data_IF_642719377071
#
_entry.id   IF_642719377071
#
_cell.length_a   1.000
_cell.length_b   1.000
_cell.length_c   1.000
_cell.angle_alpha   90.00
_cell.angle_beta   90.00
_cell.angle_gamma   90.00
#
_symmetry.space_group_name_H-M   'P 1'
#
loop_
_entity.id
_entity.type
_entity.pdbx_description
1 polymer ?
#
# COMPACT_ATOMS: atom_id res chain seq x y z
N UNK A 1 7.07 13.24 -20.14
CA UNK A 1 5.55 13.02 -19.75
C UNK A 1 5.03 14.56 -20.01
N UNK A 2 3.91 15.09 -20.50
CA UNK A 2 3.33 16.43 -21.17
C UNK A 2 2.64 17.09 -19.76
N UNK A 3 2.79 16.71 -18.89
CA UNK A 3 2.44 17.19 -17.42
C UNK A 3 3.08 16.92 -16.48
N UNK A 4 3.47 18.23 -15.17
CA UNK A 4 4.24 17.59 -14.37
C UNK A 4 4.05 17.23 -13.01
N UNK A 5 2.61 16.70 -12.69
CA UNK A 5 1.96 15.79 -11.54
C UNK A 5 0.34 15.15 -12.51
N UNK A 6 0.28 14.13 -11.89
CA UNK A 6 -0.84 13.72 -11.84
C UNK A 6 -1.24 12.95 -10.71
N UNK A 7 -3.26 12.24 -10.49
CA UNK A 7 -3.55 11.29 -9.41
C UNK A 7 -4.27 10.61 -10.31
N UNK A 8 -4.15 9.56 -9.81
CA UNK A 8 -4.80 8.08 -10.63
C UNK A 8 -5.51 6.95 -9.07
N UNK A 9 -6.19 6.37 -9.62
CA UNK A 9 -6.84 4.98 -9.27
C UNK A 9 -6.30 3.86 -9.53
N UNK A 10 -5.33 3.29 -9.65
CA UNK A 10 -4.56 2.32 -10.49
C UNK A 10 -5.12 0.70 -9.68
N UNK A 11 -5.63 0.28 -11.36
CA UNK A 11 -5.79 -1.45 -11.35
C UNK A 11 -4.24 -2.16 -11.41
N UNK A 12 -4.02 -3.02 -9.94
CA UNK A 12 -3.36 -3.60 -9.84
C UNK A 12 -3.31 -5.31 -9.98
N UNK A 13 -2.49 -6.04 -10.35
CA UNK A 13 -2.66 -7.50 -10.12
C UNK A 13 -1.29 -8.09 -9.26
N UNK A 14 -1.17 -8.39 -8.26
CA UNK A 14 0.27 -9.24 -7.59
C UNK A 14 -0.55 -10.91 -7.82
N UNK A 15 0.44 -11.09 -8.76
CA UNK A 15 -0.03 -12.87 -8.58
C UNK A 15 1.16 -13.49 -9.53
N UNK A 16 2.07 -13.22 -9.15
CA UNK A 16 3.20 -13.72 -9.55
C UNK A 16 4.80 -12.67 -9.25
N UNK A 17 6.00 -13.45 -9.52
CA UNK A 17 7.21 -12.39 -9.64
C UNK A 17 7.86 -12.28 -8.04
N UNK A 18 8.81 -11.10 -8.01
CA UNK A 18 9.24 -10.37 -6.43
C UNK A 18 7.93 -10.26 -5.94
N UNK A 19 6.65 -9.81 -6.15
CA UNK A 19 6.24 -9.35 -5.31
C UNK A 19 4.68 -10.06 -5.27
N UNK A 20 5.15 -11.73 -4.98
CA UNK A 20 3.52 -12.26 -5.22
C UNK A 20 2.72 -12.32 -3.42
N UNK A 21 1.95 -12.29 -3.86
CA UNK A 21 0.76 -12.29 -2.96
C UNK A 21 0.07 -13.20 -2.45
N UNK A 22 -0.17 -14.03 -3.58
CA UNK A 22 -0.65 -15.42 -3.82
C UNK A 22 -0.79 -16.61 -2.48
N UNK A 23 0.07 -16.65 -1.99
CA UNK A 23 0.07 -17.57 -0.62
C UNK A 23 -0.12 -16.62 1.00
N UNK A 24 -0.59 -15.68 0.78
CA UNK A 24 -1.49 -14.56 2.03
C UNK A 24 -2.78 -14.37 1.69
N UNK A 25 -3.35 -14.60 0.51
CA UNK A 25 -4.51 -14.33 0.01
C UNK A 25 -5.40 -15.13 0.76
N UNK A 26 -6.49 -14.60 1.24
CA UNK A 26 -7.75 -15.53 2.10
C UNK A 26 -7.38 -15.81 3.45
N UNK A 27 -5.69 -15.88 3.94
CA UNK A 27 -4.87 -16.26 5.11
C UNK A 27 -4.47 -14.70 5.89
N UNK A 28 -4.71 -14.11 5.35
CA UNK A 28 -3.94 -12.60 5.95
C UNK A 28 -5.84 -11.54 5.83
N UNK A 29 -6.07 -10.21 6.55
CA UNK A 29 -7.10 -9.92 6.36
C UNK A 29 -6.95 -8.85 5.25
N UNK A 30 -5.71 -8.65 4.86
CA UNK A 30 -5.56 -6.99 3.94
C UNK A 30 -4.20 -7.63 2.41
N UNK A 31 -4.69 -8.79 2.10
CA UNK A 31 -3.37 -8.82 0.88
C UNK A 31 -4.73 -9.67 -0.34
N UNK A 32 -4.53 -8.77 -1.44
CA UNK A 32 -5.23 -9.26 -2.41
C UNK A 32 -4.79 -9.43 -3.38
N UNK A 33 -5.21 -11.01 -4.65
CA UNK A 33 -4.37 -10.70 -5.81
C UNK A 33 -4.61 -9.11 -6.78
N UNK A 34 -5.69 -8.78 -6.91
CA UNK A 34 -6.23 -7.80 -7.43
C UNK A 34 -6.57 -6.70 -6.21
N UNK A 35 -5.63 -5.36 -6.43
CA UNK A 35 -6.25 -4.19 -5.64
C UNK A 35 -6.27 -3.07 -6.37
N UNK A 36 -6.88 -1.74 -6.03
CA UNK A 36 -6.79 -0.34 -6.44
C UNK A 36 -5.98 -0.07 -5.63
N UNK A 37 -4.80 0.77 -5.89
CA UNK A 37 -4.19 2.10 -5.73
C UNK A 37 -4.26 2.79 -5.85
N UNK A 38 -5.12 4.36 -4.87
CA UNK A 38 -4.84 5.79 -5.70
C UNK A 38 -3.23 6.13 -5.26
N UNK A 39 -3.17 7.43 -6.09
CA UNK A 39 -1.82 7.40 -6.06
C UNK A 39 -1.70 9.07 -6.46
N UNK A 40 -0.78 9.88 -5.71
CA UNK A 40 -0.33 11.57 -6.61
C UNK A 40 1.06 11.26 -7.03
N UNK A 41 1.56 11.66 -7.95
CA UNK A 41 2.78 11.90 -8.77
C UNK A 41 3.21 13.43 -8.80
N UNK A 42 4.51 13.25 -8.65
CA UNK A 42 4.99 14.56 -9.08
C UNK A 42 6.20 14.28 -10.14
N UNK A 43 6.64 14.87 -10.83
CA UNK A 43 7.40 14.79 -12.08
C UNK A 43 8.14 16.33 -11.69
N UNK A 44 8.77 16.71 -10.86
CA UNK A 44 9.40 17.37 -10.58
C UNK A 44 8.84 18.70 -10.26
N UNK A 45 7.35 19.03 -10.09
CA UNK A 45 6.28 20.08 -9.64
C UNK A 45 7.04 20.15 -7.99
N UNK A 46 6.50 19.16 -7.42
CA UNK A 46 6.91 18.95 -5.79
C UNK A 46 7.56 18.09 -5.37
N UNK A 47 8.16 17.85 -4.08
CA UNK A 47 8.75 16.84 -3.15
C UNK A 47 8.62 16.70 -2.28
N UNK A 48 9.41 15.92 -1.20
CA UNK A 48 9.16 15.78 0.52
C UNK A 48 8.09 16.54 0.99
N UNK A 49 8.27 17.72 0.86
CA UNK A 49 7.74 18.03 2.10
C UNK A 49 6.25 18.64 1.83
N UNK A 50 5.69 19.30 0.25
CA UNK A 50 4.22 19.27 0.08
C UNK A 50 3.71 17.94 -0.38
N UNK A 51 4.53 16.81 -0.38
CA UNK A 51 3.86 15.11 -0.46
C UNK A 51 4.02 14.86 0.81
N UNK A 52 4.58 15.04 1.97
CA UNK A 52 4.03 14.53 3.37
C UNK A 52 2.57 15.35 4.27
N UNK A 53 3.07 17.17 3.39
CA UNK A 53 1.61 17.99 4.15
C UNK A 53 0.52 17.20 3.56
N UNK A 54 0.53 16.90 1.90
CA UNK A 54 -0.52 16.51 1.23
C UNK A 54 -0.75 15.36 1.85
N UNK A 55 -0.25 14.14 2.09
CA UNK A 55 -0.74 13.11 2.65
C UNK A 55 -1.28 13.21 4.46
N UNK A 56 -0.55 13.72 4.71
CA UNK A 56 -0.91 14.19 6.31
C UNK A 56 -2.31 14.85 6.52
N UNK A 57 -2.75 15.81 5.66
CA UNK A 57 -3.98 16.45 5.54
C UNK A 57 -5.11 15.49 4.98
N UNK A 58 -4.80 15.04 3.87
CA UNK A 58 -5.80 13.77 3.17
C UNK A 58 -6.35 13.25 4.87
N UNK A 59 -5.22 12.22 5.01
CA UNK A 59 -5.67 11.15 6.26
C UNK A 59 -6.19 11.93 7.67
N UNK A 60 -5.98 13.04 7.70
CA UNK A 60 -6.66 13.73 9.42
C UNK A 60 -7.44 14.90 9.55
N UNK A 61 -7.52 15.48 8.33
CA UNK A 61 -8.40 16.46 7.96
C UNK A 61 -9.89 16.02 7.08
N UNK A 62 -9.17 15.34 5.53
CA UNK A 62 -10.56 15.24 4.89
C UNK A 62 -10.88 13.75 5.54
N UNK A 63 -10.52 12.66 6.02
CA UNK A 63 -10.57 10.89 5.80
C UNK A 63 -11.06 10.91 7.72
N UNK A 64 -10.40 11.90 8.41
CA UNK A 64 -10.74 12.57 9.74
C UNK A 64 -10.05 11.23 10.94
N UNK A 65 -9.03 10.58 9.99
CA UNK A 65 -8.17 9.65 11.11
C UNK A 65 -7.96 10.30 12.29
N UNK A 66 -8.01 9.32 13.12
CA UNK A 66 -7.33 9.60 14.48
C UNK A 66 -6.16 9.66 14.64
N UNK A 67 -5.65 10.66 14.73
CA UNK A 67 -4.24 11.02 14.97
C UNK A 67 -3.14 10.05 15.70
N UNK A 68 -3.90 10.03 16.51
CA UNK A 68 -3.15 8.70 17.48
C UNK A 68 -2.84 7.43 17.35
N UNK A 69 -3.78 6.81 16.34
CA UNK A 69 -3.70 5.70 15.49
C UNK A 69 -2.85 5.60 14.83
N UNK A 70 -2.15 6.58 14.27
CA UNK A 70 -1.01 6.95 13.05
C UNK A 70 0.58 6.61 13.41
N UNK A 71 0.95 5.52 12.91
CA UNK A 71 2.64 5.69 13.04
C UNK A 71 3.39 5.90 11.24
N UNK A 72 4.52 6.57 11.43
CA UNK A 72 5.27 6.25 10.58
C UNK A 72 6.86 6.06 10.20
N UNK A 73 7.14 5.20 9.35
CA UNK A 73 8.24 4.68 9.12
C UNK A 73 9.20 6.12 8.03
N UNK A 74 10.46 5.93 8.34
CA UNK A 74 11.42 6.90 7.26
C UNK A 74 12.79 6.00 7.01
N UNK A 75 13.34 5.93 5.79
CA UNK A 75 14.79 5.55 5.71
C UNK A 75 15.45 6.02 7.14
N UNK A 76 16.92 5.35 7.12
CA UNK A 76 17.60 5.54 8.39
C UNK A 76 18.17 7.02 8.01
N UNK A 77 18.82 6.95 6.58
CA UNK A 77 19.57 7.95 5.77
C UNK A 77 18.61 9.59 5.72
N UNK A 78 17.01 9.24 5.79
CA UNK A 78 16.57 10.24 5.13
C UNK A 78 16.04 11.26 6.41
N UNK A 79 16.87 11.80 6.21
CA UNK A 79 17.16 13.00 7.57
C UNK A 79 15.50 14.37 7.69
N UNK A 80 15.74 14.61 6.08
CA UNK A 80 15.00 15.65 5.37
C UNK A 80 13.60 15.01 5.82
N UNK A 81 12.80 13.98 5.20
CA UNK A 81 11.71 13.53 5.90
C UNK A 81 11.71 13.20 7.10
N UNK A 82 11.91 13.09 8.00
CA UNK A 82 12.51 13.29 9.59
C UNK A 82 12.14 14.46 10.08
N UNK A 83 12.68 15.12 9.72
CA UNK A 83 12.55 16.48 9.97
C UNK A 83 11.23 17.35 9.64
N UNK A 84 10.56 16.81 8.84
CA UNK A 84 9.60 17.15 8.37
C UNK A 84 8.36 16.96 8.54
N UNK A 85 8.42 15.11 9.00
CA UNK A 85 7.24 14.89 10.35
C UNK A 85 7.65 15.29 11.41
N UNK A 86 8.42 15.57 12.07
CA UNK A 86 8.87 16.44 13.48
C UNK A 86 8.69 17.83 13.63
N UNK A 87 8.60 18.35 12.53
CA UNK A 87 9.18 19.73 12.90
C UNK A 87 7.77 20.71 11.71
N UNK A 88 7.45 20.27 10.88
CA UNK A 88 6.39 20.51 10.29
C UNK A 88 5.14 20.04 10.52
N UNK A 89 4.72 18.79 10.91
CA UNK A 89 3.55 18.07 11.12
C UNK A 89 3.39 18.24 12.62
N UNK A 90 5.00 18.63 12.88
CA UNK A 90 4.75 18.09 15.02
C UNK A 90 3.90 16.46 15.30
N UNK A 91 4.79 15.17 14.14
CA UNK A 91 4.40 14.27 14.83
C UNK A 91 5.25 13.72 15.94
N UNK A 92 4.38 12.70 16.57
CA UNK A 92 5.21 12.63 17.88
C UNK A 92 6.27 11.54 17.66
N UNK A 93 7.26 11.84 18.05
CA UNK A 93 9.19 11.35 17.51
C UNK A 93 8.86 9.89 18.19
N UNK A 94 8.18 9.05 18.99
CA UNK A 94 7.72 7.84 19.37
C UNK A 94 7.19 6.82 18.44
N UNK A 95 6.62 7.60 17.52
CA UNK A 95 5.71 6.93 16.51
C UNK A 95 6.03 7.01 15.26
N UNK A 96 7.49 7.78 15.44
CA UNK A 96 8.34 7.41 13.87
C UNK A 96 9.91 6.61 13.99
N UNK A 97 9.16 5.54 13.45
CA UNK A 97 10.36 4.04 13.09
C UNK A 97 11.48 4.69 12.03
N UNK A 98 12.69 4.45 12.05
CA UNK A 98 13.58 4.40 11.03
C UNK A 98 14.26 3.08 10.41
N UNK A 99 13.97 2.87 9.13
CA UNK A 99 14.13 1.35 8.75
C UNK A 99 15.04 1.75 7.50
N UNK A 100 15.77 0.55 7.03
CA UNK A 100 16.70 0.54 6.19
C UNK A 100 16.25 -0.05 5.02
N UNK A 101 15.93 -1.42 4.62
CA UNK A 101 15.98 -1.82 3.44
C UNK A 101 14.43 -1.60 3.17
N UNK A 102 13.69 -2.00 4.01
CA UNK A 102 11.94 -1.47 4.23
C UNK A 102 11.67 -0.71 3.51
N UNK A 103 11.94 0.72 3.68
CA UNK A 103 11.83 2.28 3.94
C UNK A 103 12.92 2.48 2.24
N UNK A 104 13.59 1.64 1.43
CA UNK A 104 14.45 2.04 0.31
C UNK A 104 13.41 1.10 -0.86
N UNK A 105 12.74 2.51 -1.54
CA UNK A 105 12.08 1.48 -2.51
C UNK A 105 12.50 1.33 -3.90
N UNK A 106 12.84 0.14 -4.88
CA UNK A 106 13.19 0.49 -6.46
C UNK A 106 12.30 -0.07 -6.85
N UNK A 107 11.89 0.22 -8.24
CA UNK A 107 11.44 -0.17 -9.32
C UNK A 107 11.87 -1.67 -9.71
N UNK A 108 12.90 -1.93 -9.50
CA UNK A 108 13.65 -3.50 -9.84
C UNK A 108 14.88 -3.13 -9.78
N UNK A 109 15.79 -4.28 -10.40
CA UNK A 109 17.38 -4.38 -10.04
C UNK A 109 18.04 -3.72 -10.59
N UNK A 110 17.19 -2.23 -11.66
CA UNK A 110 18.16 -1.01 -12.29
C UNK A 110 16.50 -0.74 -12.38
N UNK A 111 17.01 1.30 -12.62
CA UNK A 111 15.74 1.94 -12.57
C UNK A 111 15.78 3.22 -11.94
N UNK A 112 14.76 4.36 -11.53
CA UNK A 112 13.89 4.75 -10.75
C UNK A 112 14.27 4.29 -8.99
N UNK A 113 15.05 4.99 -8.00
CA UNK A 113 14.70 4.75 -6.60
C UNK A 113 14.41 5.29 -5.80
N UNK A 114 14.60 5.25 -4.70
CA UNK A 114 14.77 6.04 -3.61
C UNK A 114 14.43 5.64 -1.73
N UNK A 115 14.52 6.71 -1.29
CA UNK A 115 13.41 6.40 0.08
C UNK A 115 11.95 6.59 0.11
N UNK A 116 11.45 6.33 0.47
CA UNK A 116 10.15 6.13 1.15
C UNK A 116 9.84 6.49 2.67
N UNK A 117 8.84 6.97 2.66
CA UNK A 117 8.07 6.98 3.71
C UNK A 117 6.42 6.68 4.22
N UNK A 118 6.70 5.58 4.93
CA UNK A 118 4.99 4.67 5.09
C UNK A 118 4.34 5.22 5.95
N UNK A 119 2.49 5.25 5.87
CA UNK A 119 2.10 5.46 6.95
C UNK A 119 1.04 4.15 7.42
N UNK A 120 1.29 3.53 8.37
CA UNK A 120 0.35 2.69 9.16
C UNK A 120 -0.53 3.04 9.89
N UNK A 121 -1.74 2.50 10.09
CA UNK A 121 -2.57 2.20 11.01
C UNK A 121 -2.33 1.89 11.65
N UNK A 122 -2.93 1.73 13.26
CA UNK A 122 -2.86 0.66 14.86
C UNK A 122 -4.34 0.27 14.91
N UNK A 123 -4.94 -0.44 14.19
CA UNK A 123 -5.89 -1.37 14.17
C UNK A 123 -6.31 -1.10 15.96
N UNK A 124 -5.81 -1.71 17.04
CA UNK A 124 -5.57 -1.58 18.16
C UNK A 124 -5.39 -2.96 18.77
N UNK A 125 -4.98 -3.21 20.07
CA UNK A 125 -4.20 -3.94 20.86
C UNK A 125 -5.16 -5.09 20.94
N UNK A 126 -6.30 -5.72 20.54
CA UNK A 126 -6.86 -6.93 20.24
C UNK A 126 -6.51 -7.91 19.43
N UNK A 127 -5.69 -6.89 18.43
CA UNK A 127 -5.14 -8.09 16.95
C UNK A 127 -3.73 -7.61 17.24
N UNK A 128 -2.62 -8.83 16.94
CA UNK A 128 -1.42 -9.27 16.95
C UNK A 128 -0.40 -8.27 15.89
N UNK A 129 0.30 -7.78 16.75
CA UNK A 129 1.28 -7.53 15.88
C UNK A 129 2.36 -5.87 16.43
N UNK A 130 3.62 -5.83 15.93
CA UNK A 130 4.27 -4.92 17.17
C UNK A 130 4.84 -3.80 15.86
N UNK A 131 5.22 -2.74 16.54
CA UNK A 131 5.06 -1.12 15.56
C UNK A 131 5.93 -1.23 14.80
N UNK A 132 5.85 -0.56 13.66
CA UNK A 132 7.02 -0.88 12.46
C UNK A 132 8.19 -0.30 13.17
N UNK A 133 8.87 -1.76 12.73
CA UNK A 133 10.51 -1.63 13.41
C UNK A 133 11.06 -2.94 12.75
N UNK A 134 12.36 -2.41 12.34
CA UNK A 134 13.48 -3.53 11.14
C UNK A 134 13.24 -4.91 12.47
N UNK A 135 12.97 -5.62 11.47
CA UNK A 135 13.03 -6.98 11.91
C UNK A 135 11.80 -7.56 12.47
N UNK A 136 10.89 -6.61 12.75
CA UNK A 136 9.41 -7.32 13.28
C UNK A 136 8.41 -7.35 12.40
N UNK A 137 7.39 -8.48 12.91
CA UNK A 137 6.04 -8.23 12.38
C UNK A 137 5.07 -7.58 12.58
N UNK A 138 4.44 -6.35 11.96
CA UNK A 138 3.59 -5.67 12.14
C UNK A 138 2.08 -6.30 12.17
N UNK A 139 2.06 -7.49 11.57
CA UNK A 139 0.93 -8.22 12.04
C UNK A 139 0.05 -7.82 11.38
N UNK A 140 -1.45 -8.04 11.80
CA UNK A 140 -3.05 -7.22 11.54
C UNK A 140 -3.11 -5.96 12.08
N UNK A 141 -2.00 -5.90 13.03
CA UNK A 141 -2.15 -4.51 14.27
C UNK A 141 -2.13 -3.61 13.36
N UNK A 142 -0.77 -3.76 12.90
CA UNK A 142 -0.31 -1.94 12.42
C UNK A 142 0.22 -2.23 10.96
N UNK A 143 -1.06 -2.23 9.82
CA UNK A 143 -1.47 -2.07 8.63
C UNK A 143 -0.90 -1.01 7.89
N UNK A 144 0.25 -0.87 6.80
CA UNK A 144 0.63 0.12 5.97
C UNK A 144 -0.80 0.49 5.28
N UNK A 145 -1.04 1.78 5.27
CA UNK A 145 -2.37 2.28 4.44
C UNK A 145 -1.77 3.54 3.23
N UNK A 146 -0.66 3.75 3.58
CA UNK A 146 0.03 4.97 2.82
C UNK A 146 1.71 5.08 2.14
N UNK A 147 2.42 4.86 1.42
CA UNK A 147 3.74 5.06 0.85
C UNK A 147 3.90 6.27 0.11
N UNK A 148 4.64 6.84 1.11
CA UNK A 148 4.87 7.98 -0.40
C UNK A 148 6.71 7.75 -0.65
N UNK A 149 6.39 7.48 -1.74
CA UNK A 149 8.30 7.08 -2.23
C UNK A 149 8.96 8.90 -2.68
N UNK A 150 10.29 8.69 -2.41
CA UNK A 150 11.00 9.72 -3.05
C UNK A 150 11.84 9.66 -4.00
N UNK A 151 11.57 9.26 -5.08
CA UNK A 151 12.70 9.02 -6.29
C UNK A 151 13.53 10.00 -6.47
N UNK A 152 14.59 10.18 -6.30
CA UNK A 152 15.47 10.77 -6.59
C UNK A 152 17.13 10.16 -7.25
N UNK A 153 16.72 8.99 -7.00
CA UNK A 153 18.00 7.89 -7.55
C UNK A 153 17.98 7.09 -9.06
N UNK A 154 18.22 6.72 -9.73
CA UNK A 154 18.51 5.63 -10.77
C UNK A 154 19.63 4.96 -10.29
N UNK A 155 19.32 3.61 -10.34
CA UNK A 155 20.29 2.48 -10.37
C UNK A 155 20.95 1.70 -11.21
N UNK A 156 22.24 1.71 -11.62
CA UNK A 156 22.37 1.27 -12.71
C UNK A 156 22.81 -0.49 -13.11
N UNK A 157 22.99 -1.12 -13.52
CA UNK A 157 22.98 -2.87 -14.16
C UNK A 157 24.79 -3.24 -12.77
N UNK A 158 24.91 -2.29 -12.47
CA UNK A 158 26.24 -2.34 -11.60
C UNK A 158 25.96 -1.91 -9.93
N UNK A 159 24.39 -1.86 -9.72
CA UNK A 159 23.95 -1.08 -8.48
C UNK A 159 24.42 0.25 -8.11
N UNK A 160 25.35 0.72 -9.10
CA UNK A 160 25.34 2.32 -8.62
C UNK A 160 24.51 3.25 -8.99
N UNK A 161 24.02 4.15 -7.60
CA UNK A 161 23.16 5.36 -7.43
C UNK A 161 23.81 6.39 -8.21
N UNK A 162 23.22 6.80 -8.94
CA UNK A 162 23.07 8.76 -9.91
C UNK A 162 21.94 9.38 -9.28
N UNK A 163 21.73 10.61 -9.09
CA UNK A 163 21.09 11.45 -8.67
C UNK A 163 20.27 11.68 -10.24
N UNK A 164 18.81 11.27 -10.11
CA UNK A 164 18.10 12.37 -10.85
C UNK A 164 17.99 13.49 -11.74
N UNK A 165 17.88 14.02 -12.98
CA UNK A 165 18.18 15.32 -13.40
C UNK A 165 16.61 15.78 -12.37
N UNK A 166 15.60 15.29 -12.22
CA UNK A 166 14.58 15.80 -11.56
C UNK A 166 14.02 15.17 -10.52
N UNK A 167 13.48 15.36 -9.24
CA UNK A 167 13.28 14.21 -8.45
C UNK A 167 11.64 14.17 -8.05
N UNK A 168 11.68 13.01 -8.09
CA UNK A 168 9.92 12.64 -8.05
C UNK A 168 9.19 12.19 -7.01
N UNK A 169 8.28 12.35 -7.04
CA UNK A 169 7.20 11.67 -5.70
C UNK A 169 6.29 10.58 -6.80
N UNK A 170 6.06 9.64 -6.09
CA UNK A 170 5.30 8.13 -6.03
C UNK A 170 4.80 7.80 -5.36
N UNK A 171 3.43 8.06 -4.95
CA UNK A 171 2.58 7.39 -3.92
C UNK A 171 1.99 6.46 -3.94
N UNK A 172 1.32 5.45 -3.34
CA UNK A 172 0.22 4.71 -2.91
C UNK A 172 -0.29 4.50 -1.94
N UNK A 173 -1.48 4.49 -2.23
CA UNK A 173 -2.30 4.01 -0.91
C UNK A 173 -3.80 2.97 -1.52
N UNK A 174 -3.18 1.79 -0.79
CA UNK A 174 -4.28 0.34 -0.98
C UNK A 174 -5.88 1.01 -0.95
N UNK A 175 -6.92 0.85 -2.03
CA UNK A 175 -8.14 1.32 -1.79
C UNK A 175 -8.70 0.62 -0.31
N UNK A 176 -8.64 -1.38 -0.47
CA UNK A 176 -9.38 -1.73 -0.10
C UNK A 176 -8.55 -1.64 1.52
N UNK A 177 -7.33 -1.22 1.79
CA UNK A 177 -6.81 -0.69 3.34
C UNK A 177 -7.36 0.01 3.85
N UNK A 178 -7.66 0.77 2.93
CA UNK A 178 -8.27 2.12 3.03
C UNK A 178 -9.46 2.45 3.55
N UNK A 179 -10.21 1.86 2.38
CA UNK A 179 -12.28 1.54 2.95
C UNK A 179 -11.81 1.09 4.23
N UNK A 180 -11.30 -0.43 4.69
CA UNK A 180 -11.21 -1.29 5.94
C UNK A 180 -10.81 -0.28 6.91
N UNK A 181 -10.44 0.67 6.79
CA UNK A 181 -9.71 1.43 8.17
C UNK A 181 -11.31 2.78 7.98
N UNK A 182 -11.57 3.22 7.17
CA UNK A 182 -13.07 4.24 6.95
C UNK A 182 -14.23 3.40 7.71
N UNK A 183 -14.22 2.08 6.91
CA UNK A 183 -15.67 1.40 8.04
C UNK A 183 -15.14 1.11 9.04
N UNK A 184 -14.61 1.20 9.84
CA UNK A 184 -14.13 0.58 11.14
C UNK A 184 -13.64 -0.80 11.38
N UNK A 185 -13.44 -1.17 10.18
CA UNK A 185 -13.18 -2.98 9.85
C UNK A 185 -11.25 -3.16 9.90
N UNK A 186 -10.41 -4.08 10.51
CA UNK A 186 -9.68 -4.75 10.18
C UNK A 186 -9.23 -5.24 9.25
N UNK A 187 -10.35 -6.03 8.57
CA UNK A 187 -10.38 -6.95 7.38
C UNK A 187 -10.98 -6.48 6.53
N UNK A 188 -10.42 -6.49 5.14
CA UNK A 188 -10.87 -5.81 3.84
C UNK A 188 -11.92 -6.73 3.15
N UNK A 189 -11.82 -8.22 3.83
CA UNK A 189 -13.35 -8.99 3.36
C UNK A 189 -14.19 -8.76 4.15
N UNK A 190 -14.29 -8.05 5.26
CA UNK A 190 -15.81 -7.62 5.65
C UNK A 190 -16.28 -6.07 5.32
N UNK A 191 -15.63 -5.60 4.24
CA UNK A 191 -16.09 -3.92 3.35
C UNK A 191 -17.11 -4.72 2.16
N UNK A 192 -17.68 -3.46 2.31
CA UNK A 192 -18.97 -3.06 1.06
C UNK A 192 -17.91 -3.99 0.03
N UNK A 193 -16.26 -3.66 -0.26
CA UNK A 193 -16.06 -4.51 -1.84
C UNK A 193 -15.85 -5.65 -1.55
N UNK A 194 -15.85 -7.00 -0.49
CA UNK A 194 -15.96 -8.05 -0.68
C UNK A 194 -17.12 -8.86 -0.11
N UNK A 195 -18.05 -8.21 0.33
CA UNK A 195 -18.88 -8.94 1.53
C UNK A 195 -20.15 -9.46 0.81
N UNK A 196 -20.48 -8.37 -0.06
CA UNK A 196 -21.58 -9.04 -0.83
C UNK A 196 -21.04 -10.76 -1.81
N UNK A 197 -19.69 -10.48 -2.22
CA UNK A 197 -19.41 -11.52 -2.95
C UNK A 197 -19.45 -12.85 -2.13
N UNK A 198 -18.38 -12.93 -0.67
CA UNK A 198 -18.59 -13.64 -0.01
C UNK A 198 -19.96 -14.24 0.47
N UNK A 199 -21.41 -13.31 0.94
CA UNK A 199 -22.16 -14.12 1.41
C UNK A 199 -23.11 -14.69 0.03
N UNK A 200 -23.06 -14.18 -0.91
CA UNK A 200 -23.53 -14.50 -2.52
C UNK A 200 -22.74 -16.29 -2.56
N UNK A 201 -21.42 -16.23 -2.66
CA UNK A 201 -20.38 -17.21 -2.67
C UNK A 201 -20.81 -18.38 -1.79
N UNK A 202 -21.03 -18.69 -0.52
CA UNK A 202 -21.33 -19.04 0.57
C UNK A 202 -22.87 -19.95 0.29
N UNK A 203 -23.77 -18.58 -0.28
CA UNK A 203 -25.23 -19.02 0.06
C UNK A 203 -25.38 -20.05 -1.10
N UNK A 204 -24.49 -20.21 -2.17
CA UNK A 204 -24.45 -21.10 -3.69
C UNK A 204 -24.06 -22.03 -3.21
N UNK A 205 -22.65 -21.92 -2.47
CA UNK A 205 -22.11 -23.68 -1.34
C UNK A 205 -22.77 -24.13 -0.56
N UNK A 206 -24.11 -23.24 0.07
CA UNK A 206 -24.45 -23.65 1.55
C UNK A 206 -23.65 -23.78 2.65
N UNK A 207 -22.62 -22.85 2.77
CA UNK A 207 -21.73 -22.47 3.62
C UNK A 207 -22.03 -21.53 4.46
N UNK A 208 -22.01 -21.90 5.83
CA UNK A 208 -22.55 -21.48 6.93
C UNK A 208 -21.13 -20.56 7.62
N UNK A 209 -20.23 -21.20 7.64
CA UNK A 209 -18.90 -20.62 8.32
C UNK A 209 -18.16 -19.20 7.00
N UNK A 210 -19.07 -18.20 7.46
CA UNK A 210 -18.66 -16.71 6.43
C UNK A 210 -17.18 -16.42 6.75
N UNK A 211 -16.38 -16.92 7.90
CA UNK A 211 -14.95 -16.74 7.44
C UNK A 211 -13.93 -17.62 7.36
N UNK A 212 -14.35 -18.73 6.22
CA UNK A 212 -13.50 -19.76 6.02
C UNK A 212 -12.86 -19.41 4.86
N UNK A 213 -11.56 -19.26 4.85
CA UNK A 213 -10.67 -19.05 4.19
C UNK A 213 -10.56 -19.05 2.58
N UNK A 214 -11.66 -20.26 2.45
CA UNK A 214 -12.02 -20.37 0.95
C UNK A 214 -12.96 -19.40 0.26
N UNK A 215 -13.59 -19.13 1.15
CA UNK A 215 -14.26 -17.89 0.57
C UNK A 215 -13.85 -16.32 0.19
N UNK A 216 -12.61 -16.30 0.98
CA UNK A 216 -11.95 -14.98 0.96
C UNK A 216 -11.31 -15.73 -0.40
N UNK A 217 -10.64 -16.38 -0.66
CA UNK A 217 -10.15 -16.82 -1.77
C UNK A 217 -10.78 -16.76 -3.00
N UNK A 218 -11.97 -17.46 -3.27
CA UNK A 218 -12.78 -17.20 -3.94
C UNK A 218 -13.39 -15.89 -4.78
N UNK A 219 -13.71 -15.28 -3.46
CA UNK A 219 -14.23 -13.49 -3.55
C UNK A 219 -13.29 -12.86 -4.23
N UNK A 220 -11.78 -12.97 -4.16
CA UNK A 220 -10.57 -12.21 -4.35
C UNK A 220 -10.34 -13.17 -6.02
N UNK A 221 -10.25 -13.92 -5.71
CA UNK A 221 -10.00 -14.38 -7.27
C UNK A 221 -10.98 -14.50 -8.28
N UNK A 222 -12.05 -13.94 -7.94
CA UNK A 222 -13.31 -13.79 -8.80
C UNK A 222 -13.15 -12.21 -8.88
N UNK A 223 -13.01 -11.61 -8.40
CA UNK A 223 -12.99 -10.28 -8.59
C UNK A 223 -11.60 -9.87 -9.23
N UNK A 224 -10.53 -10.54 -8.72
CA UNK A 224 -9.00 -10.10 -10.01
C UNK A 224 -9.73 -10.77 -11.79
N UNK A 225 -10.29 -12.02 -11.52
CA UNK A 225 -10.56 -12.24 -12.71
C UNK A 225 -11.58 -11.33 -13.60
N UNK A 226 -12.85 -11.10 -12.83
CA UNK A 226 -13.74 -9.71 -13.52
C UNK A 226 -12.89 -8.59 -13.89
N UNK A 227 -11.96 -8.58 -13.53
CA UNK A 227 -11.06 -6.72 -13.89
C UNK A 227 -10.12 -7.24 -15.17
N UNK A 228 -9.50 -8.59 -14.89
CA UNK A 228 -8.54 -8.62 -16.02
C UNK A 228 -9.42 -8.83 -17.82
N UNK A 229 -10.43 -9.80 -17.24
CA UNK A 229 -11.20 -9.88 -18.61
C UNK A 229 -11.82 -8.81 -19.05
N UNK A 230 -12.91 -7.67 -18.39
CA UNK A 230 -13.09 -6.86 -18.70
C UNK A 230 -12.05 -5.92 -18.98
N UNK A 231 -10.41 -6.14 -18.67
CA UNK A 231 -9.71 -4.92 -19.36
C UNK A 231 -8.90 -5.87 -20.70
N UNK A 232 -9.77 -6.91 -21.13
CA UNK A 232 -9.31 -7.55 -22.28
C UNK A 232 -8.28 -8.63 -22.22
N UNK A 233 -7.76 -8.91 -21.02
CA UNK A 233 -7.00 -10.14 -20.66
C UNK A 233 -7.52 -11.36 -20.55
N UNK A 234 -7.86 -11.96 -21.16
CA UNK A 234 -8.71 -13.28 -21.26
C UNK A 234 -7.82 -14.66 -21.44
N UNK A 235 -7.88 -15.86 -20.63
CA UNK A 235 -7.69 -16.65 -19.93
C UNK A 235 -6.99 -17.43 -21.03
N UNK A 236 -5.84 -18.01 -21.00
CA UNK A 236 -5.05 -18.12 -22.32
C UNK A 236 -4.11 -19.04 -21.75
N UNK A 237 -3.67 -20.11 -22.87
CA UNK A 237 -2.39 -20.83 -22.12
C UNK A 237 -0.68 -19.92 -22.37
N UNK A 238 -0.69 -19.21 -22.31
CA UNK A 238 0.40 -18.43 -23.05
C UNK A 238 0.04 -16.90 -22.74
N UNK A 239 1.23 -16.15 -22.09
CA UNK A 239 1.15 -14.33 -22.05
C UNK A 239 0.76 -14.09 -20.98
N UNK A 240 -0.21 -12.92 -20.75
CA UNK A 240 -0.95 -12.35 -19.76
C UNK A 240 -2.20 -12.73 -19.33
N UNK A 241 -2.70 -14.05 -20.06
CA UNK A 241 -4.02 -14.91 -20.06
C UNK A 241 -3.73 -16.12 -19.54
N UNK A 242 -2.10 -16.40 -19.22
CA UNK A 242 -1.95 -17.51 -18.11
C UNK A 242 -1.62 -17.16 -16.95
#
# INVERSE_FOLDING_TARGET
VSYDKATSSQKCVRAGGKHNDLDNVGFTLRHHTFFEMLGNFSFGDYFKEKAIKLAWELLTEEFKLDKEKLWVTVHIDDKESEDIWLNQINFPQERISKLNEDNFWSMGDTGPCGPCSEIFYDHGKELSGEAPQEGLDTGERFVEIYNLVFMQFNRDHNGKLSSLPKQCVDTGMGLERITAVLQKTSDNYKTDLFKEIIETTANTLNESNLENPSLRVIADHLRSSVFLISDGVNPSNEGRGY
#
